data_IF_570405565049
#
_entry.id   IF_570405565049
#
_cell.length_a   1.000
_cell.length_b   1.000
_cell.length_c   1.000
_cell.angle_alpha   90.00
_cell.angle_beta   90.00
_cell.angle_gamma   90.00
#
_symmetry.space_group_name_H-M   'P 1'
#
loop_
_entity.id
_entity.type
_entity.pdbx_description
1 polymer ?
#
# COMPACT_ATOMS: atom_id res chain seq x y z
N UNK A 1 -27.21 -50.96 25.36
CA UNK A 1 -28.43 -50.53 24.92
C UNK A 1 -28.26 -49.78 23.47
N UNK A 2 -28.61 -50.26 22.71
CA UNK A 2 -28.52 -49.84 21.20
C UNK A 2 -29.61 -49.28 20.76
N UNK A 3 -29.64 -47.69 19.91
CA UNK A 3 -30.80 -47.76 19.29
C UNK A 3 -30.36 -45.92 18.61
N UNK A 4 -29.83 -45.68 17.35
CA UNK A 4 -30.72 -46.72 16.26
C UNK A 4 -29.98 -45.68 15.13
N UNK A 5 -29.83 -45.98 14.07
CA UNK A 5 -29.39 -45.49 12.29
C UNK A 5 -30.59 -45.04 12.01
N UNK A 6 -29.83 -43.99 11.07
CA UNK A 6 -30.53 -43.61 9.66
C UNK A 6 -31.88 -44.07 8.77
N UNK A 7 -32.13 -43.54 7.99
CA UNK A 7 -31.81 -43.43 6.38
C UNK A 7 -31.47 -42.50 5.60
N UNK A 8 -30.67 -42.37 4.47
CA UNK A 8 -30.94 -42.31 3.03
C UNK A 8 -32.33 -42.89 1.96
N UNK A 9 -32.27 -41.82 1.51
CA UNK A 9 -32.85 -42.36 -0.68
C UNK A 9 -33.73 -40.86 -0.67
N UNK A 10 -33.34 -40.30 -1.70
CA UNK A 10 -33.22 -40.23 -3.14
C UNK A 10 -34.64 -40.91 -3.67
N UNK A 11 -35.08 -39.62 -4.82
CA UNK A 11 -36.08 -39.88 -5.94
C UNK A 11 -35.41 -38.67 -7.16
N UNK A 12 -34.76 -38.77 -8.37
CA UNK A 12 -34.87 -38.19 -9.40
C UNK A 12 -36.19 -38.46 -9.97
N UNK A 13 -36.83 -37.19 -11.16
CA UNK A 13 -37.38 -37.68 -12.59
C UNK A 13 -37.75 -35.90 -12.72
N UNK A 14 -37.33 -36.42 -14.14
CA UNK A 14 -37.27 -35.40 -15.43
C UNK A 14 -38.24 -35.11 -16.02
N UNK A 15 -38.74 -33.61 -16.05
CA UNK A 15 -39.06 -32.95 -17.32
C UNK A 15 -38.80 -31.43 -17.86
N UNK A 16 -38.63 -31.40 -19.39
CA UNK A 16 -38.13 -30.33 -20.03
C UNK A 16 -38.82 -29.00 -19.46
N UNK A 17 -38.11 -27.63 -19.91
CA UNK A 17 -38.83 -26.82 -19.92
C UNK A 17 -38.11 -25.72 -20.76
N UNK A 18 -38.40 -25.33 -22.15
CA UNK A 18 -38.21 -23.96 -23.01
C UNK A 18 -36.92 -23.43 -22.74
N UNK A 19 -35.77 -23.45 -23.67
CA UNK A 19 -35.05 -21.98 -23.66
C UNK A 19 -35.48 -20.73 -24.34
N UNK A 20 -36.02 -19.78 -23.36
CA UNK A 20 -36.19 -18.68 -23.11
C UNK A 20 -34.31 -17.60 -23.28
N UNK A 21 -34.15 -17.64 -24.33
CA UNK A 21 -33.30 -16.55 -24.21
C UNK A 21 -33.63 -14.99 -24.27
N UNK A 22 -33.54 -14.53 -22.74
CA UNK A 22 -33.51 -13.25 -21.67
C UNK A 22 -32.45 -12.99 -22.77
N UNK A 23 -32.08 -11.83 -23.65
CA UNK A 23 -31.37 -11.15 -24.07
C UNK A 23 -30.94 -10.16 -23.20
N UNK A 24 -30.16 -10.72 -21.99
CA UNK A 24 -29.32 -9.40 -20.71
C UNK A 24 -28.69 -8.65 -21.76
N UNK A 25 -29.57 -7.36 -22.15
CA UNK A 25 -29.35 -6.05 -22.08
C UNK A 25 -28.40 -5.40 -20.76
N UNK A 26 -27.14 -5.64 -21.16
CA UNK A 26 -26.02 -5.16 -20.20
C UNK A 26 -25.83 -3.41 -20.21
N UNK A 27 -27.15 -3.32 -19.63
CA UNK A 27 -26.73 -1.61 -19.44
C UNK A 27 -25.68 -1.08 -18.07
N UNK A 28 -24.34 -1.33 -19.29
CA UNK A 28 -22.93 -1.08 -18.92
C UNK A 28 -23.44 0.76 -18.00
N UNK A 29 -23.24 0.34 -16.13
CA UNK A 29 -23.56 1.52 -15.71
C UNK A 29 -22.35 2.35 -16.28
N UNK A 30 -23.04 4.04 -16.50
CA UNK A 30 -22.22 5.12 -16.71
C UNK A 30 -20.75 5.67 -15.62
N UNK A 31 -19.70 5.29 -15.65
CA UNK A 31 -18.87 5.73 -14.97
C UNK A 31 -18.83 6.65 -14.52
N UNK A 32 -19.31 7.87 -14.87
CA UNK A 32 -19.89 9.36 -14.73
C UNK A 32 -20.64 9.60 -13.66
N UNK A 33 -21.49 8.48 -13.39
CA UNK A 33 -22.95 8.94 -12.59
C UNK A 33 -22.48 8.11 -11.26
N UNK A 34 -20.81 7.51 -10.68
CA UNK A 34 -20.92 7.43 -9.57
C UNK A 34 -19.68 8.27 -9.03
N UNK A 35 -19.51 9.10 -9.60
CA UNK A 35 -18.53 9.99 -9.45
C UNK A 35 -19.26 11.32 -8.64
N UNK A 36 -21.00 11.62 -8.77
CA UNK A 36 -21.38 12.88 -8.30
C UNK A 36 -22.37 12.78 -6.76
N UNK A 37 -21.71 11.97 -6.28
CA UNK A 37 -22.19 11.96 -4.64
C UNK A 37 -21.15 12.13 -3.35
N UNK A 38 -19.84 12.08 -3.87
CA UNK A 38 -19.04 12.13 -2.79
C UNK A 38 -19.24 13.23 -2.07
N UNK A 39 -19.66 13.32 -0.80
CA UNK A 39 -19.41 14.43 0.24
C UNK A 39 -18.43 14.66 1.05
N UNK A 40 -17.32 15.43 0.86
CA UNK A 40 -16.31 15.50 1.25
C UNK A 40 -16.81 15.65 3.01
N UNK A 41 -15.74 15.44 3.81
CA UNK A 41 -16.04 15.27 5.24
C UNK A 41 -15.94 16.46 5.64
N UNK A 42 -16.80 17.41 6.61
CA UNK A 42 -15.95 18.68 6.69
C UNK A 42 -14.77 18.62 6.94
N UNK A 43 -14.12 19.76 7.52
CA UNK A 43 -13.08 19.56 7.97
C UNK A 43 -13.17 20.57 9.67
N UNK A 44 -12.77 19.03 10.88
CA UNK A 44 -13.23 19.38 11.92
C UNK A 44 -11.67 20.71 12.20
N UNK A 45 -12.73 21.52 13.60
CA UNK A 45 -11.59 22.79 13.91
C UNK A 45 -10.29 22.17 14.48
N UNK A 46 -9.39 23.08 14.64
CA UNK A 46 -7.84 22.62 14.64
C UNK A 46 -8.06 21.94 16.32
N UNK A 47 -7.17 21.90 17.08
CA UNK A 47 -7.05 22.43 19.10
C UNK A 47 -6.55 23.63 19.22
N UNK A 48 -7.48 23.97 19.64
CA UNK A 48 -7.64 25.73 20.65
C UNK A 48 -5.96 26.00 21.01
N UNK A 49 -5.20 25.36 21.36
CA UNK A 49 -3.97 25.23 21.30
C UNK A 49 -3.08 24.09 20.93
N UNK A 50 -2.21 24.99 19.89
CA UNK A 50 -1.32 24.11 19.34
C UNK A 50 -0.28 24.03 19.66
N UNK A 51 0.61 22.68 19.75
CA UNK A 51 2.11 22.85 20.60
C UNK A 51 3.02 23.90 19.07
N UNK A 52 4.03 24.22 19.59
CA UNK A 52 5.07 24.65 18.77
C UNK A 52 5.69 23.53 17.91
N UNK A 53 5.89 23.83 16.57
CA UNK A 53 6.04 22.58 15.62
C UNK A 53 7.64 21.74 16.29
N UNK A 54 7.67 20.68 15.85
CA UNK A 54 8.95 20.18 16.39
C UNK A 54 9.00 18.51 15.64
N UNK A 55 10.03 18.64 15.11
CA UNK A 55 10.89 17.68 14.19
C UNK A 55 10.68 16.13 14.79
N UNK A 56 10.41 15.21 13.93
CA UNK A 56 9.69 13.64 15.31
C UNK A 56 11.03 13.45 15.28
N UNK A 57 11.27 12.76 16.54
CA UNK A 57 12.62 12.18 16.71
C UNK A 57 12.75 10.61 16.21
N UNK A 58 13.72 10.64 14.93
CA UNK A 58 14.17 9.18 14.45
C UNK A 58 14.38 8.09 15.16
N UNK A 59 14.87 8.13 16.25
CA UNK A 59 14.78 6.99 17.48
C UNK A 59 13.57 6.26 17.92
N UNK A 60 12.67 7.10 17.85
CA UNK A 60 11.48 6.22 17.91
C UNK A 60 10.70 5.81 16.40
N UNK A 61 11.05 6.12 15.56
CA UNK A 61 10.54 5.56 14.41
C UNK A 61 11.28 4.26 13.96
N UNK A 62 10.42 3.05 13.53
CA UNK A 62 10.50 2.05 13.65
C UNK A 62 9.92 1.03 12.31
N UNK A 63 10.57 0.14 11.34
CA UNK A 63 10.14 -0.60 10.32
C UNK A 63 10.18 0.16 8.74
N UNK A 64 11.51 0.79 9.15
CA UNK A 64 11.65 1.59 8.12
C UNK A 64 12.46 0.74 6.90
N UNK A 65 12.47 -0.69 7.38
CA UNK A 65 12.12 -1.53 6.12
C UNK A 65 11.86 -2.51 6.45
N UNK A 66 11.34 -3.38 5.62
CA UNK A 66 9.66 -4.24 5.61
C UNK A 66 10.37 -4.90 5.60
N UNK A 67 9.97 -6.10 7.13
CA UNK A 67 10.30 -7.30 7.57
C UNK A 67 9.85 -8.34 6.10
N UNK A 68 10.75 -9.52 6.10
CA UNK A 68 10.47 -10.42 4.87
C UNK A 68 8.66 -11.05 5.34
N UNK A 69 7.32 -10.65 6.13
CA UNK A 69 6.54 -11.69 6.50
C UNK A 69 5.85 -10.13 6.84
N UNK A 70 5.66 -8.69 6.84
CA UNK A 70 5.46 -7.92 7.22
C UNK A 70 4.38 -7.06 6.16
N UNK A 71 3.65 -6.91 6.66
CA UNK A 71 1.97 -6.48 5.77
C UNK A 71 2.67 -4.84 5.43
N UNK A 72 2.92 -4.47 4.59
CA UNK A 72 3.17 -2.90 3.77
C UNK A 72 2.14 -2.32 4.13
N UNK A 73 0.89 -2.94 3.40
CA UNK A 73 -0.28 -2.48 3.35
C UNK A 73 -0.42 -2.28 2.05
N UNK A 74 -1.29 -1.33 0.93
CA UNK A 74 -1.73 -1.39 -0.48
C UNK A 74 -0.96 0.19 -0.93
N UNK A 75 -0.47 0.47 0.32
CA UNK A 75 0.22 2.10 -0.29
C UNK A 75 0.97 2.90 0.58
N UNK A 76 1.15 3.85 0.68
CA UNK A 76 2.05 5.07 1.76
C UNK A 76 1.30 6.34 1.55
N UNK A 77 1.19 6.65 2.84
CA UNK A 77 0.82 8.73 3.09
C UNK A 77 2.31 9.51 2.87
N UNK A 78 2.62 10.21 1.97
CA UNK A 78 3.49 10.81 2.16
C UNK A 78 3.68 12.35 1.04
N UNK A 79 4.44 13.24 1.65
CA UNK A 79 4.45 14.99 0.43
C UNK A 79 4.31 14.32 -0.79
N UNK A 80 3.37 15.31 -1.64
CA UNK A 80 3.16 15.55 -2.77
C UNK A 80 3.98 15.48 -3.85
N UNK A 81 4.72 17.16 -3.56
CA UNK A 81 6.29 17.58 -3.86
C UNK A 81 7.37 16.61 -3.29
N UNK A 82 7.86 16.16 -4.72
CA UNK A 82 9.52 15.64 -3.99
C UNK A 82 11.01 16.07 -4.99
N UNK A 83 10.31 17.26 -5.30
CA UNK A 83 11.61 17.90 -5.82
C UNK A 83 12.88 17.87 -5.05
N UNK A 84 12.50 18.07 -3.72
CA UNK A 84 13.87 18.16 -3.13
C UNK A 84 14.64 16.21 -3.14
N UNK A 85 14.23 15.75 -3.12
CA UNK A 85 15.05 14.75 -3.44
C UNK A 85 16.09 14.43 -4.76
N UNK A 86 15.69 15.65 -5.79
CA UNK A 86 16.60 16.07 -7.05
C UNK A 86 17.62 17.04 -6.39
N UNK A 87 17.77 17.88 -5.24
CA UNK A 87 18.15 18.95 -4.82
C UNK A 87 19.97 18.42 -4.14
N UNK A 88 20.88 18.91 -4.47
CA UNK A 88 22.13 18.51 -4.45
C UNK A 88 22.10 18.64 -3.49
N UNK A 89 21.73 19.55 -2.03
CA UNK A 89 22.02 19.80 -0.53
C UNK A 89 20.11 19.29 0.03
N UNK A 90 20.08 18.09 -0.45
CA UNK A 90 18.95 17.16 0.36
C UNK A 90 19.12 16.97 1.51
N UNK A 91 20.36 16.45 2.15
CA UNK A 91 20.52 16.24 3.91
C UNK A 91 20.22 17.49 4.27
N UNK A 92 19.83 18.66 3.91
CA UNK A 92 19.57 20.09 4.99
C UNK A 92 17.93 19.82 4.47
N UNK A 93 17.24 19.36 3.52
CA UNK A 93 15.80 19.46 3.74
C UNK A 93 14.92 19.41 4.16
N UNK A 94 13.85 20.35 4.73
CA UNK A 94 13.14 20.33 5.74
C UNK A 94 11.84 18.88 5.27
N UNK A 95 12.12 17.90 4.32
CA UNK A 95 11.63 16.69 4.22
C UNK A 95 12.22 15.67 4.56
N UNK A 96 13.19 15.45 4.90
CA UNK A 96 14.44 14.79 5.24
C UNK A 96 14.13 13.69 6.36
N UNK A 97 13.80 12.27 6.26
CA UNK A 97 13.37 11.54 6.82
C UNK A 97 11.79 11.47 7.35
N UNK A 98 11.38 11.96 8.30
CA UNK A 98 9.89 11.81 8.86
C UNK A 98 9.65 13.89 8.87
N UNK A 99 10.54 14.35 8.45
CA UNK A 99 10.45 15.42 9.06
C UNK A 99 9.25 16.34 8.58
N UNK A 100 9.12 16.44 7.52
CA UNK A 100 7.61 16.42 6.51
C UNK A 100 6.46 16.28 7.39
N UNK A 101 6.69 15.76 8.66
CA UNK A 101 5.76 15.92 9.75
C UNK A 101 5.08 17.33 10.47
N UNK A 102 6.19 17.98 10.28
CA UNK A 102 6.26 19.40 11.17
C UNK A 102 5.18 20.43 10.32
N UNK A 103 5.43 20.12 8.58
CA UNK A 103 4.50 20.77 7.68
C UNK A 103 3.17 20.27 7.86
N UNK A 104 2.63 19.15 7.82
CA UNK A 104 1.31 18.25 7.62
C UNK A 104 0.48 18.74 8.97
N UNK A 105 -0.77 18.81 8.39
CA UNK A 105 -1.88 18.76 9.08
C UNK A 105 -2.75 17.52 8.66
N UNK A 106 -3.73 16.63 9.56
CA UNK A 106 -4.46 15.31 8.75
C UNK A 106 -5.13 15.49 9.81
N UNK A 107 -6.30 15.55 9.97
CA UNK A 107 -7.25 15.20 10.73
C UNK A 107 -7.52 13.55 10.40
N UNK A 108 -7.70 13.00 11.42
CA UNK A 108 -7.72 11.51 11.88
C UNK A 108 -9.37 10.99 12.63
N UNK A 109 -9.71 10.08 12.23
CA UNK A 109 -11.13 9.33 12.71
C UNK A 109 -10.65 7.90 12.95
N UNK A 110 -11.72 7.43 13.44
CA UNK A 110 -12.08 6.09 14.62
C UNK A 110 -12.48 5.17 13.09
N UNK A 111 -13.34 5.86 12.54
CA UNK A 111 -14.07 5.12 11.12
C UNK A 111 -14.17 6.09 10.29
N UNK A 112 -14.88 5.46 9.25
CA UNK A 112 -14.85 6.38 7.74
C UNK A 112 -16.71 7.01 8.23
N UNK A 113 -16.98 8.61 8.09
CA UNK A 113 -18.00 9.41 8.24
C UNK A 113 -18.25 9.46 9.74
N UNK A 114 -17.13 8.45 10.71
CA UNK A 114 -17.10 8.60 12.07
C UNK A 114 -16.82 10.13 12.84
N UNK A 115 -16.64 9.86 14.39
CA UNK A 115 -16.05 10.73 15.04
C UNK A 115 -14.86 11.08 14.31
N UNK A 116 -14.36 12.54 14.32
CA UNK A 116 -12.96 13.12 14.59
C UNK A 116 -12.42 12.62 15.97
N UNK A 117 -11.31 11.82 15.55
CA UNK A 117 -10.23 11.21 16.43
C UNK A 117 -9.50 12.17 17.03
N UNK A 118 -8.81 13.36 16.57
CA UNK A 118 -7.76 14.01 16.84
C UNK A 118 -6.61 14.72 15.29
N UNK A 119 -5.75 14.74 15.80
CA UNK A 119 -4.59 15.34 14.56
C UNK A 119 -3.45 14.52 14.76
N UNK A 120 -3.08 14.41 13.35
CA UNK A 120 -1.71 14.41 13.17
C UNK A 120 -1.36 15.92 12.73
N UNK A 121 -0.32 17.00 13.43
CA UNK A 121 -0.31 17.97 12.54
C UNK A 121 1.23 18.58 13.06
N UNK A 122 1.97 19.42 12.96
CA UNK A 122 2.82 19.67 13.42
C UNK A 122 4.22 19.12 14.07
N UNK A 123 4.53 17.57 13.49
CA UNK A 123 4.89 16.90 14.49
C UNK A 123 4.19 16.21 15.39
N UNK A 124 3.14 16.23 15.78
CA UNK A 124 2.41 16.16 17.10
C UNK A 124 1.38 14.85 16.69
N UNK A 125 0.53 14.42 17.61
CA UNK A 125 -0.40 13.37 17.15
C UNK A 125 -1.16 14.06 18.41
N UNK A 126 -2.39 14.43 18.14
CA UNK A 126 -3.19 15.27 19.46
C UNK A 126 -4.75 14.43 19.32
N UNK A 127 -4.97 13.67 20.20
CA UNK A 127 -5.87 12.99 20.28
C UNK A 127 -6.88 14.44 21.27
N UNK A 128 -8.47 14.19 20.48
CA UNK A 128 -9.15 14.94 20.92
C UNK A 128 -9.54 14.85 22.68
N UNK A 129 -9.22 16.18 23.19
CA UNK A 129 -9.16 16.35 24.82
C UNK A 129 -8.08 15.48 25.67
N UNK A 130 -6.89 15.39 25.20
CA UNK A 130 -5.96 14.48 25.73
C UNK A 130 -4.60 15.62 25.21
N UNK A 131 -3.55 15.17 26.14
CA UNK A 131 -2.18 16.05 25.97
C UNK A 131 -1.51 15.43 24.75
N UNK A 132 -0.84 15.95 24.01
CA UNK A 132 -0.09 16.01 22.41
C UNK A 132 0.49 15.03 22.82
N UNK A 133 0.96 14.23 22.32
CA UNK A 133 2.23 12.78 21.92
C UNK A 133 3.43 13.36 20.92
N UNK A 134 4.51 13.62 21.20
CA UNK A 134 5.68 13.62 20.25
C UNK A 134 5.92 12.42 19.36
N UNK A 135 6.06 12.53 17.87
CA UNK A 135 5.87 11.66 17.25
C UNK A 135 7.13 11.16 17.44
N UNK A 136 8.07 10.03 17.44
CA UNK A 136 8.86 9.13 17.72
C UNK A 136 9.78 9.61 19.39
N UNK A 137 9.55 10.62 19.72
CA UNK A 137 9.82 10.87 21.15
C UNK A 137 9.20 10.42 22.43
N UNK A 138 8.08 10.31 22.35
CA UNK A 138 7.06 10.20 23.78
C UNK A 138 6.40 9.07 22.97
N UNK A 139 6.64 8.53 21.92
CA UNK A 139 5.52 7.42 20.98
C UNK A 139 6.38 6.64 20.07
N UNK A 140 6.49 5.44 20.10
CA UNK A 140 7.12 4.90 18.83
C UNK A 140 5.90 4.92 17.72
N UNK A 141 6.54 5.36 16.29
CA UNK A 141 5.81 5.23 15.24
C UNK A 141 6.30 4.27 13.91
N UNK A 142 5.34 3.67 13.06
CA UNK A 142 5.51 3.22 12.28
C UNK A 142 5.79 3.27 10.67
N UNK A 143 7.06 3.82 10.03
CA UNK A 143 7.08 4.51 8.64
C UNK A 143 8.15 3.73 7.89
N UNK A 144 7.72 3.67 7.07
CA UNK A 144 8.66 2.67 5.63
C UNK A 144 9.34 3.94 5.37
N UNK A 145 10.52 3.75 4.68
CA UNK A 145 11.91 3.91 3.69
C UNK A 145 11.41 3.49 2.17
N UNK A 146 10.71 4.78 1.75
CA UNK A 146 10.08 4.35 0.44
C UNK A 146 10.98 5.47 -0.97
N UNK A 147 11.77 6.20 0.10
CA UNK A 147 12.72 7.10 -0.81
C UNK A 147 13.87 6.98 0.00
N UNK A 148 15.28 7.59 -1.05
CA UNK A 148 16.71 7.53 -0.57
C UNK A 148 16.48 8.74 0.92
N UNK A 149 15.94 9.41 0.75
CA UNK A 149 15.44 10.84 2.06
C UNK A 149 14.54 10.92 2.45
N UNK A 150 12.97 9.64 2.58
CA UNK A 150 12.07 9.83 2.90
C UNK A 150 11.31 8.68 3.56
N UNK A 151 10.75 8.88 4.76
CA UNK A 151 10.19 8.17 5.61
C UNK A 151 8.14 8.36 5.12
N UNK A 152 7.74 7.04 4.81
CA UNK A 152 6.10 6.97 4.71
C UNK A 152 5.29 6.06 6.00
N UNK A 153 4.06 6.85 6.03
CA UNK A 153 2.99 5.87 6.62
C UNK A 153 2.85 4.97 5.83
N UNK A 154 2.58 3.45 6.40
CA UNK A 154 1.75 2.84 5.12
C UNK A 154 0.44 3.02 5.41
N UNK A 155 0.36 2.72 3.89
CA UNK A 155 -1.57 2.69 3.81
C UNK A 155 -2.21 1.40 3.97
N UNK A 156 -3.37 1.24 4.84
CA UNK A 156 -3.59 -0.18 4.67
C UNK A 156 -5.14 -0.72 3.97
N UNK A 157 -5.98 0.30 3.45
CA UNK A 157 -6.77 0.48 3.36
C UNK A 157 -7.16 1.46 2.37
N UNK A 158 -7.73 2.09 1.33
CA UNK A 158 -8.03 3.28 0.04
C UNK A 158 -9.75 3.00 -0.59
N UNK A 159 -10.59 3.23 0.03
CA UNK A 159 -11.86 3.49 -0.39
C UNK A 159 -11.95 4.10 -1.48
N UNK A 160 -13.41 3.73 -2.23
CA UNK A 160 -13.99 4.77 -3.58
C UNK A 160 -13.75 6.39 -3.60
N UNK A 161 -14.59 5.98 -2.04
CA UNK A 161 -15.37 7.29 -1.37
C UNK A 161 -14.29 8.57 -0.78
N UNK A 162 -12.61 8.16 -1.03
CA UNK A 162 -11.76 8.74 -0.85
C UNK A 162 -11.16 8.70 0.80
N UNK A 163 -11.98 7.73 1.77
CA UNK A 163 -11.33 7.23 2.33
C UNK A 163 -9.98 6.73 2.58
N UNK A 164 -9.25 6.78 3.63
CA UNK A 164 -7.94 5.74 3.75
C UNK A 164 -7.90 5.42 5.10
N UNK A 165 -7.19 3.98 5.76
CA UNK A 165 -6.56 3.63 6.86
C UNK A 165 -4.94 3.94 6.74
N UNK A 166 -4.64 5.15 7.66
CA UNK A 166 -3.23 4.51 8.09
C UNK A 166 -2.88 3.91 9.16
N UNK A 167 -1.39 3.07 9.12
CA UNK A 167 -1.07 2.71 10.18
C UNK A 167 -0.13 3.65 10.93
N UNK A 168 -0.27 4.30 11.49
CA UNK A 168 0.84 5.23 12.47
C UNK A 168 1.57 4.56 13.43
N UNK A 169 1.38 3.59 14.40
CA UNK A 169 1.95 2.52 15.29
C UNK A 169 2.18 0.84 14.69
N UNK A 170 2.79 0.28 15.39
CA UNK A 170 2.86 -1.07 14.61
C UNK A 170 1.31 -1.72 15.36
N UNK A 171 0.47 -1.73 16.33
CA UNK A 171 -0.87 -1.96 16.47
C UNK A 171 -1.98 -0.19 16.52
N UNK A 172 -1.79 0.93 15.98
CA UNK A 172 -2.35 1.95 15.45
C UNK A 172 -2.79 1.96 14.52
N UNK A 173 -4.15 2.34 13.99
CA UNK A 173 -4.65 2.77 12.83
C UNK A 173 -5.55 3.60 12.72
N UNK A 174 -5.46 4.96 12.07
CA UNK A 174 -6.60 5.80 11.72
C UNK A 174 -7.23 6.36 10.39
N UNK A 175 -8.20 6.21 10.77
CA UNK A 175 -8.62 6.82 9.20
C UNK A 175 -8.78 8.28 9.00
N UNK A 176 -8.37 8.50 7.08
CA UNK A 176 -8.49 9.60 6.87
C UNK A 176 -8.62 10.02 5.85
N UNK A 177 -9.47 11.06 5.29
CA UNK A 177 -9.69 11.66 4.26
C UNK A 177 -8.86 12.16 2.97
N UNK A 178 -8.83 11.78 1.41
CA UNK A 178 -8.03 12.55 0.80
C UNK A 178 -8.42 13.82 0.25
N UNK A 179 -10.06 14.32 0.84
CA UNK A 179 -9.66 16.15 0.62
C UNK A 179 -9.33 16.94 1.70
N UNK A 180 -8.49 15.94 2.85
CA UNK A 180 -8.32 16.92 3.98
C UNK A 180 -6.62 16.68 3.91
N UNK A 181 -5.98 16.24 2.51
CA UNK A 181 -4.70 16.01 2.38
C UNK A 181 -3.48 17.75 1.98
N UNK A 182 -4.14 18.56 2.16
CA UNK A 182 -4.08 20.30 1.67
C UNK A 182 -3.68 20.67 2.68
N UNK A 183 -4.62 20.63 3.88
CA UNK A 183 -4.59 21.49 5.36
C UNK A 183 -3.35 22.18 5.47
N UNK A 184 -2.21 21.28 5.48
CA UNK A 184 -1.21 22.22 6.38
C UNK A 184 -0.32 22.71 5.44
N UNK A 185 1.33 22.90 5.94
CA UNK A 185 2.09 23.75 4.54
C UNK A 185 2.49 23.26 3.46
N UNK A 186 2.54 21.68 3.64
CA UNK A 186 2.69 20.87 2.71
C UNK A 186 1.75 20.15 2.35
N UNK A 187 1.52 19.73 0.72
CA UNK A 187 0.22 19.24 0.08
C UNK A 187 0.91 17.78 0.20
N UNK A 188 -0.07 16.26 0.94
CA UNK A 188 0.36 15.26 1.08
C UNK A 188 -0.63 14.60 -0.55
N UNK A 189 -0.08 12.76 -0.19
CA UNK A 189 -1.05 12.29 -1.22
C UNK A 189 -0.90 11.04 -0.64
N UNK A 190 -1.78 10.18 -1.32
CA UNK A 190 -2.06 8.62 -1.03
C UNK A 190 -1.06 8.04 -2.33
N UNK A 191 0.02 7.45 -2.35
CA UNK A 191 0.66 6.75 -3.27
C UNK A 191 0.39 5.13 -3.06
N UNK A 192 -0.33 4.57 -4.18
CA UNK A 192 -0.29 2.92 -4.14
C UNK A 192 1.15 2.61 -4.53
N UNK A 193 1.35 1.08 -4.07
CA UNK A 193 2.22 0.16 -4.23
C UNK A 193 2.58 -0.03 -5.63
N UNK A 194 1.71 -0.04 -6.51
CA UNK A 194 1.63 -0.92 -7.80
C UNK A 194 2.76 0.79 -9.03
N UNK A 195 1.70 1.94 -8.21
CA UNK A 195 2.11 2.62 -8.93
C UNK A 195 3.66 3.39 -8.82
N UNK A 196 3.84 3.01 -7.46
CA UNK A 196 5.54 3.38 -6.95
C UNK A 196 6.71 1.86 -7.54
N UNK A 197 5.70 0.73 -7.37
CA UNK A 197 7.11 -0.57 -8.04
C UNK A 197 7.17 -0.08 -9.41
N UNK A 198 5.95 0.62 -10.49
CA UNK A 198 6.04 0.60 -11.68
C UNK A 198 7.40 1.91 -12.13
N UNK A 199 7.43 2.86 -11.37
CA UNK A 199 8.20 3.94 -11.22
C UNK A 199 9.79 3.29 -10.71
N UNK A 200 9.73 2.30 -10.07
CA UNK A 200 11.02 1.96 -9.63
C UNK A 200 12.06 1.50 -10.49
N UNK A 201 11.36 0.72 -11.44
CA UNK A 201 12.05 0.20 -12.71
C UNK A 201 12.58 -1.08 -12.35
N UNK A 202 12.95 -1.62 -11.55
CA UNK A 202 13.87 -2.70 -10.83
C UNK A 202 13.07 -2.96 -8.73
N UNK A 203 12.72 -4.31 -8.73
CA UNK A 203 12.54 -4.85 -7.42
C UNK A 203 12.88 -6.27 -7.16
N UNK A 204 12.92 -6.51 -5.73
CA UNK A 204 13.75 -7.72 -5.34
C UNK A 204 12.35 -8.72 -4.40
N UNK A 205 12.93 -9.90 -4.33
CA UNK A 205 11.75 -10.33 -3.45
C UNK A 205 12.17 -10.57 -1.78
N UNK A 206 11.27 -9.51 -1.04
CA UNK A 206 11.56 -9.65 0.16
C UNK A 206 11.99 -11.17 1.33
N UNK A 207 11.61 -12.10 0.70
CA UNK A 207 12.81 -13.58 0.89
C UNK A 207 13.51 -13.89 0.43
N UNK A 208 15.07 -13.76 0.84
CA UNK A 208 15.33 -14.27 -0.11
C UNK A 208 15.88 -16.17 0.14
N UNK A 209 16.24 -16.35 -1.41
CA UNK A 209 16.30 -18.26 -1.21
C UNK A 209 15.01 -18.74 -1.35
N UNK A 210 13.72 -17.89 -2.04
CA UNK A 210 12.68 -18.51 -2.22
C UNK A 210 12.52 -18.05 -4.07
N UNK A 211 12.31 -18.88 -4.37
CA UNK A 211 12.17 -19.20 -6.07
C UNK A 211 10.71 -18.92 -6.31
N UNK A 212 10.18 -17.77 -7.44
CA UNK A 212 8.60 -17.62 -7.63
C UNK A 212 8.16 -18.16 -8.83
N UNK A 213 7.47 -18.34 -9.11
CA UNK A 213 6.75 -19.22 -10.38
C UNK A 213 6.63 -17.77 -11.49
N UNK A 214 7.11 -17.54 -12.71
CA UNK A 214 6.97 -17.03 -14.01
C UNK A 214 5.69 -17.66 -14.91
N UNK A 215 4.24 -17.47 -15.06
CA UNK A 215 3.57 -17.68 -15.44
C UNK A 215 3.18 -16.69 -17.01
N UNK A 216 2.45 -17.55 -18.08
CA UNK A 216 2.08 -16.86 -19.01
C UNK A 216 0.89 -15.55 -19.22
N UNK A 217 -0.52 -16.28 -17.85
CA UNK A 217 -1.05 -15.48 -17.36
C UNK A 217 -1.12 -15.34 -15.91
N UNK A 218 -1.98 -14.34 -15.11
CA UNK A 218 -2.57 -14.04 -14.22
C UNK A 218 -3.36 -14.97 -13.09
N UNK A 219 -3.05 -15.88 -13.54
CA UNK A 219 -3.81 -17.49 -12.84
C UNK A 219 -2.71 -18.47 -12.59
N UNK A 220 -3.06 -19.00 -11.52
CA UNK A 220 -1.96 -20.20 -10.83
C UNK A 220 -2.11 -21.30 -11.36
N UNK A 221 -3.50 -22.11 -12.38
CA UNK A 221 -3.51 -22.95 -13.35
C UNK A 221 -2.88 -23.09 -14.31
N UNK A 222 -1.97 -21.93 -14.44
CA UNK A 222 -0.79 -22.08 -16.11
C UNK A 222 0.12 -22.68 -15.92
N UNK A 223 0.94 -23.30 -16.67
CA UNK A 223 2.05 -24.04 -16.98
C UNK A 223 2.84 -22.86 -16.43
N UNK A 224 3.80 -23.22 -15.39
CA UNK A 224 4.83 -22.48 -15.34
C UNK A 224 6.09 -21.93 -16.39
N UNK A 225 6.43 -21.14 -16.77
CA UNK A 225 7.34 -20.71 -17.69
C UNK A 225 8.70 -21.01 -17.09
N UNK A 226 9.07 -20.32 -16.55
CA UNK A 226 10.44 -20.67 -15.79
C UNK A 226 10.42 -20.19 -13.99
N UNK A 227 11.02 -20.32 -13.15
CA UNK A 227 11.38 -20.20 -11.64
C UNK A 227 12.08 -19.01 -11.72
N UNK A 228 11.41 -18.09 -10.86
CA UNK A 228 12.24 -16.25 -11.20
C UNK A 228 13.23 -16.38 -9.60
N UNK A 229 14.60 -16.71 -9.74
CA UNK A 229 15.46 -17.15 -8.53
C UNK A 229 15.56 -15.79 -7.83
N UNK A 230 16.16 -15.92 -6.39
CA UNK A 230 16.41 -14.16 -5.56
C UNK A 230 17.54 -13.48 -6.41
N UNK A 231 18.29 -14.08 -7.24
CA UNK A 231 19.34 -12.97 -7.92
C UNK A 231 19.02 -12.43 -9.49
N UNK A 232 17.77 -11.97 -9.32
CA UNK A 232 16.65 -11.63 -10.49
C UNK A 232 17.04 -10.24 -10.69
N UNK A 233 17.40 -9.75 -11.56
CA UNK A 233 16.31 -8.81 -12.35
C UNK A 233 15.07 -8.60 -12.66
N UNK A 234 14.24 -8.03 -11.80
CA UNK A 234 12.61 -7.94 -12.12
C UNK A 234 12.63 -6.35 -12.26
N UNK A 235 11.59 -6.52 -13.26
CA UNK A 235 11.32 -5.18 -14.19
C UNK A 235 9.89 -5.29 -13.95
N UNK A 236 9.19 -4.35 -13.19
CA UNK A 236 7.59 -4.26 -13.26
C UNK A 236 7.28 -3.73 -14.68
N UNK A 237 5.91 -4.54 -15.28
CA UNK A 237 5.81 -3.93 -16.23
C UNK A 237 3.86 -3.26 -15.95
N UNK A 238 3.35 -3.95 -15.32
CA UNK A 238 1.70 -3.91 -15.32
C UNK A 238 1.39 -4.67 -13.75
N UNK A 239 0.15 -4.78 -13.38
CA UNK A 239 -0.63 -5.34 -12.07
C UNK A 239 -1.64 -5.69 -12.78
N UNK A 240 -2.29 -6.65 -12.13
CA UNK A 240 -4.12 -7.06 -11.86
C UNK A 240 -3.94 -7.86 -10.74
N UNK A 241 -4.39 -6.76 -10.08
CA UNK A 241 -5.02 -7.33 -8.68
C UNK A 241 -3.56 -7.86 -7.72
N UNK A 242 -3.33 -9.66 -7.92
CA UNK A 242 -2.09 -9.92 -6.79
C UNK A 242 -1.24 -10.40 -7.78
N UNK A 243 -1.33 -10.40 -9.33
CA UNK A 243 -0.13 -10.48 -10.19
C UNK A 243 0.39 -9.35 -10.74
N UNK A 244 1.59 -9.63 -10.74
CA UNK A 244 2.24 -8.59 -11.33
C UNK A 244 3.36 -8.48 -12.55
N UNK A 245 2.95 -8.23 -14.23
CA UNK A 245 3.28 -9.07 -14.80
C UNK A 245 5.30 -8.24 -14.92
N UNK A 246 6.16 -8.47 -15.19
CA UNK A 246 7.21 -8.62 -15.14
C UNK A 246 8.07 -9.04 -16.63
N UNK A 247 9.23 -8.08 -16.56
CA UNK A 247 10.42 -8.50 -17.37
C UNK A 247 11.17 -9.16 -16.27
N UNK A 248 11.84 -10.29 -16.55
CA UNK A 248 12.69 -10.79 -15.86
C UNK A 248 14.13 -11.29 -16.38
N UNK A 249 14.98 -10.86 -16.34
CA UNK A 249 16.55 -11.17 -16.44
C UNK A 249 17.28 -11.95 -15.84
N UNK A 250 17.90 -13.10 -15.90
CA UNK A 250 18.79 -13.92 -15.48
C UNK A 250 19.90 -14.54 -15.92
N UNK A 251 21.17 -14.95 -15.69
CA UNK A 251 21.55 -14.35 -13.74
C UNK A 251 22.02 -13.08 -14.08
N UNK A 252 21.92 -12.56 -12.50
CA UNK A 252 22.31 -11.26 -12.61
C UNK A 252 23.26 -10.99 -11.51
N UNK A 253 23.81 -9.74 -10.77
CA UNK A 253 24.99 -9.78 -10.11
C UNK A 253 24.01 -8.69 -9.32
N UNK A 254 23.14 -8.55 -8.40
CA UNK A 254 22.56 -7.20 -8.58
C UNK A 254 21.93 -6.54 -10.22
N UNK A 255 22.27 -5.42 -10.11
CA UNK A 255 21.85 -4.58 -11.02
C UNK A 255 22.84 -4.98 -12.10
N UNK A 256 23.78 -5.78 -12.15
CA UNK A 256 24.65 -6.12 -12.96
C UNK A 256 24.39 -7.22 -13.93
N UNK A 257 24.10 -7.23 -15.22
CA UNK A 257 23.57 -8.60 -16.09
C UNK A 257 24.62 -9.12 -16.67
N UNK A 258 24.96 -10.74 -16.21
CA UNK A 258 26.21 -11.68 -16.39
C UNK A 258 25.94 -11.96 -17.84
N UNK A 259 26.90 -12.88 -18.08
CA UNK A 259 27.49 -13.25 -19.65
C UNK A 259 26.04 -14.28 -19.67
N UNK A 260 25.75 -14.51 -20.68
CA UNK A 260 24.45 -15.70 -21.46
C UNK A 260 23.41 -15.34 -20.55
N UNK A 261 22.90 -14.31 -19.71
CA UNK A 261 21.60 -13.43 -19.42
C UNK A 261 20.71 -13.59 -20.39
N UNK A 262 19.59 -14.29 -19.81
CA UNK A 262 18.55 -14.19 -20.78
C UNK A 262 17.01 -13.59 -20.10
N UNK A 263 16.50 -13.03 -21.14
CA UNK A 263 15.13 -12.19 -20.25
C UNK A 263 13.69 -12.68 -20.78
N UNK A 264 13.11 -12.78 -20.08
CA UNK A 264 11.70 -13.52 -20.28
C UNK A 264 10.59 -12.50 -19.72
N UNK A 265 9.21 -12.61 -20.07
CA UNK A 265 8.46 -11.64 -19.80
C UNK A 265 7.40 -12.71 -19.25
N UNK A 266 6.64 -12.47 -18.06
CA UNK A 266 5.21 -13.28 -17.83
C UNK A 266 4.81 -12.28 -16.52
N UNK A 267 3.89 -13.33 -15.87
CA UNK A 267 3.21 -12.99 -14.84
C UNK A 267 3.72 -13.91 -13.34
N UNK A 268 4.28 -12.84 -12.14
CA UNK A 268 3.75 -13.48 -11.13
C UNK A 268 3.27 -12.81 -9.60
N UNK A 269 3.28 -13.56 -9.17
CA UNK A 269 2.93 -13.30 -7.93
C UNK A 269 3.45 -12.34 -7.01
N UNK A 270 2.67 -10.87 -6.88
CA UNK A 270 3.47 -9.79 -5.69
C UNK A 270 2.90 -9.20 -4.67
N UNK A 271 1.90 -9.91 -4.25
CA UNK A 271 1.13 -10.14 -3.11
C UNK A 271 1.02 -11.95 -3.09
N UNK A 272 1.31 -12.36 -1.89
CA UNK A 272 0.82 -13.39 -0.66
C UNK A 272 -0.65 -13.54 -0.69
N UNK A 273 -0.92 -15.25 -0.22
CA UNK A 273 -2.39 -15.70 -0.26
C UNK A 273 -2.45 -14.66 1.30
N UNK A 274 -2.09 -13.90 1.95
CA UNK A 274 -2.27 -12.97 3.42
C UNK A 274 -2.67 -11.88 3.01
N UNK A 275 -2.17 -11.33 1.68
CA UNK A 275 -1.99 -10.52 0.92
C UNK A 275 -0.77 -9.09 1.30
N UNK A 276 0.36 -10.10 2.13
CA UNK A 276 1.22 -9.53 2.65
C UNK A 276 2.51 -9.28 0.98
N UNK A 277 2.96 -8.46 0.83
CA UNK A 277 3.66 -7.99 -0.24
C UNK A 277 5.10 -8.78 -0.29
N UNK A 278 5.54 -9.75 -1.27
CA UNK A 278 6.53 -10.46 -1.15
C UNK A 278 7.69 -10.52 -1.74
N UNK A 279 7.59 -8.99 -2.59
CA UNK A 279 8.35 -7.95 -3.24
C UNK A 279 9.01 -6.54 -2.08
N UNK A 280 9.92 -5.67 -2.53
CA UNK A 280 10.54 -4.38 -2.02
C UNK A 280 11.19 -3.91 -3.58
N UNK A 281 12.07 -2.57 -3.07
CA UNK A 281 12.80 -2.19 -3.43
C UNK A 281 13.93 -1.29 -2.47
N UNK A 282 15.20 -1.69 -2.50
CA UNK A 282 16.09 -0.69 -1.97
C UNK A 282 15.66 0.72 -2.27
N UNK A 283 15.75 2.09 -1.60
CA UNK A 283 15.19 3.14 -2.04
C UNK A 283 16.79 3.74 -3.28
N UNK A 284 18.01 3.02 -2.39
CA UNK A 284 19.23 3.07 -3.38
C UNK A 284 19.21 2.48 -5.09
N UNK A 285 18.83 2.02 -5.00
CA UNK A 285 18.44 0.78 -6.16
C UNK A 285 18.98 0.84 -7.02
N UNK A 286 19.07 0.29 -8.40
CA UNK A 286 20.22 0.25 -9.63
C UNK A 286 19.62 1.89 -10.13
N UNK A 287 20.75 2.19 -10.07
CA UNK A 287 20.73 3.64 -11.61
C UNK A 287 20.96 3.36 -12.87
#
# INVERSE_FOLDING_TARGET
MSCLSAPLLAYLLFQQGSLFKVEASQVQPDPHRLAQNRTSPPVPPLPEVLPEEMPPDEAGIVGLSPEPLEDIGIGHLRPKDLSFLAEPDWTNSPYLGANWLQLAAVPIYVEPEGAHWGWLVNGWLIPNGQEPIAIGRDATFLMLHTYHALFSFPVTEIREDGWFQLQYTPAGTAWAHIDHLNLGSTELTVERWEDRFLAKGWIEFRRHGLSQPLRPEPTDDEAILSLIGPDSFIEPIAFDGDWMQVRVTQPTNGCEFLPASRTQEGWMRWRGLESQSLIWYPPQGCE
#
